data_IF_918172407234
#
_entry.id   IF_918172407234
#
_cell.length_a   1.000
_cell.length_b   1.000
_cell.length_c   1.000
_cell.angle_alpha   90.00
_cell.angle_beta   90.00
_cell.angle_gamma   90.00
#
_symmetry.space_group_name_H-M   'P 1'
#
loop_
_entity.id
_entity.type
_entity.pdbx_description
1 polymer ?
#
# COMPACT_ATOMS: atom_id res chain seq x y z
N UNK A 1 7.10 9.41 36.15
CA UNK A 1 6.60 9.09 34.89
C UNK A 1 7.38 9.82 33.67
N UNK A 2 8.29 9.20 32.92
CA UNK A 2 9.22 9.60 32.08
C UNK A 2 7.87 9.36 30.70
N UNK A 3 7.90 11.08 30.00
CA UNK A 3 7.17 11.06 28.93
C UNK A 3 8.56 10.36 27.98
N UNK A 4 7.70 9.25 27.13
CA UNK A 4 8.53 8.50 26.25
C UNK A 4 8.20 9.27 24.74
N UNK A 5 9.12 10.71 24.61
CA UNK A 5 9.40 11.61 23.63
C UNK A 5 9.66 10.59 22.68
N UNK A 6 8.67 10.41 21.40
CA UNK A 6 9.54 9.69 20.65
C UNK A 6 10.14 10.48 20.00
N UNK A 7 11.16 9.71 19.46
CA UNK A 7 12.35 10.84 18.97
C UNK A 7 12.18 11.25 17.48
N UNK A 8 11.10 11.25 16.83
CA UNK A 8 10.44 12.01 15.77
C UNK A 8 10.56 13.20 15.27
N UNK A 9 11.72 13.29 14.01
CA UNK A 9 11.97 14.80 13.59
C UNK A 9 10.61 15.49 13.16
N UNK A 10 9.49 15.03 12.59
CA UNK A 10 8.46 15.53 11.84
C UNK A 10 7.63 14.89 12.46
N UNK A 11 6.62 15.39 12.35
CA UNK A 11 5.12 15.91 13.71
C UNK A 11 3.71 15.79 12.50
N UNK A 12 2.64 15.08 12.76
CA UNK A 12 1.50 15.70 12.15
C UNK A 12 1.18 14.63 10.84
N UNK A 13 0.48 15.21 10.14
CA UNK A 13 0.31 14.38 8.58
C UNK A 13 1.50 14.97 7.54
N UNK A 14 1.64 16.40 7.70
CA UNK A 14 2.82 16.88 7.21
C UNK A 14 4.06 15.82 7.21
N UNK A 15 4.24 15.85 8.29
CA UNK A 15 5.33 14.75 8.88
C UNK A 15 5.53 13.50 8.14
N UNK A 16 3.98 12.42 8.38
CA UNK A 16 4.18 11.83 7.22
C UNK A 16 4.42 11.47 6.08
N UNK A 17 4.00 12.65 5.50
CA UNK A 17 3.69 13.07 4.12
C UNK A 17 5.46 13.25 3.80
N UNK A 18 6.45 13.90 4.72
CA UNK A 18 7.48 13.97 4.08
C UNK A 18 8.49 12.56 4.20
N UNK A 19 8.05 11.84 5.33
CA UNK A 19 8.36 10.50 5.49
C UNK A 19 8.37 9.62 4.28
N UNK A 20 7.37 9.77 3.70
CA UNK A 20 7.16 9.13 2.65
C UNK A 20 7.47 9.31 1.10
N UNK A 21 7.75 10.55 0.93
CA UNK A 21 8.84 11.71 0.28
C UNK A 21 10.04 10.82 0.02
N UNK A 22 10.60 10.67 1.20
CA UNK A 22 11.97 10.41 1.38
C UNK A 22 12.00 8.77 0.98
N UNK A 23 11.23 8.35 1.67
CA UNK A 23 11.38 6.45 1.49
C UNK A 23 10.29 5.86 0.26
N UNK A 24 10.47 6.97 -1.05
CA UNK A 24 9.22 6.69 -1.80
C UNK A 24 9.23 5.63 -2.42
N UNK A 25 8.70 4.41 -2.84
CA UNK A 25 9.22 3.72 -4.23
C UNK A 25 10.15 2.19 -2.98
N UNK A 26 10.24 2.46 -1.80
CA UNK A 26 10.69 1.77 -1.40
C UNK A 26 10.04 0.55 -0.57
N UNK A 27 9.71 -0.61 -0.69
CA UNK A 27 9.28 -1.77 -0.58
C UNK A 27 9.59 -2.17 1.05
N UNK A 28 9.09 -2.39 1.71
CA UNK A 28 8.84 -2.82 3.45
C UNK A 28 7.91 -3.79 3.73
N UNK A 29 7.53 -4.61 4.45
CA UNK A 29 6.76 -5.52 5.04
C UNK A 29 5.88 -4.30 5.49
N UNK A 30 4.41 -4.62 4.81
CA UNK A 30 3.24 -3.64 5.36
C UNK A 30 2.89 -3.51 6.74
N UNK A 31 3.23 -4.65 7.50
CA UNK A 31 3.39 -4.18 9.07
C UNK A 31 4.28 -3.16 9.93
N UNK A 32 5.57 -3.23 8.95
CA UNK A 32 6.46 -2.46 9.55
C UNK A 32 6.27 -0.93 9.22
N UNK A 33 5.69 -0.89 8.25
CA UNK A 33 4.78 0.81 7.97
C UNK A 33 4.56 1.34 9.25
N UNK A 34 3.29 0.86 10.17
CA UNK A 34 3.15 1.90 10.76
C UNK A 34 4.02 1.25 12.30
N UNK A 35 3.91 0.09 12.22
CA UNK A 35 4.79 -0.24 13.99
C UNK A 35 6.38 0.11 14.18
N UNK A 36 7.28 0.44 13.41
CA UNK A 36 8.32 1.25 13.71
C UNK A 36 8.63 2.16 12.53
N UNK A 37 8.47 2.27 11.17
CA UNK A 37 8.93 3.18 10.15
C UNK A 37 8.13 4.68 11.03
N UNK A 38 7.46 4.75 10.87
CA UNK A 38 6.03 5.88 11.18
C UNK A 38 6.59 6.35 12.21
N UNK A 39 6.01 5.64 13.25
CA UNK A 39 6.65 6.22 14.38
C UNK A 39 8.19 6.56 15.18
N UNK A 40 8.73 5.86 14.60
CA UNK A 40 10.11 5.97 14.61
C UNK A 40 11.17 7.28 14.15
N UNK A 41 10.08 8.35 13.04
CA UNK A 41 9.88 9.19 12.38
C UNK A 41 9.66 10.22 12.34
N UNK A 42 8.09 10.14 12.99
CA UNK A 42 6.98 11.04 13.24
C UNK A 42 6.96 11.06 14.80
N UNK A 43 6.88 12.29 15.38
CA UNK A 43 6.78 11.83 16.87
C UNK A 43 4.90 11.82 16.78
N UNK A 44 4.29 11.22 17.75
CA UNK A 44 3.06 10.99 18.05
C UNK A 44 2.13 10.47 17.35
N UNK A 45 2.83 9.83 16.18
CA UNK A 45 2.08 8.96 15.26
C UNK A 45 0.89 8.31 15.74
N UNK A 46 -0.20 8.48 14.74
CA UNK A 46 -1.31 7.57 14.97
C UNK A 46 -1.61 7.18 13.50
N UNK A 47 -2.54 6.24 13.37
CA UNK A 47 -2.60 5.64 12.13
C UNK A 47 -3.59 6.78 11.38
N UNK A 48 -4.30 6.62 11.90
CA UNK A 48 -5.37 8.66 11.28
C UNK A 48 -4.42 9.28 10.34
N UNK A 49 -3.30 9.65 10.68
CA UNK A 49 -2.77 10.41 9.72
C UNK A 49 -1.80 9.57 8.45
N UNK A 50 -2.02 8.83 8.62
CA UNK A 50 -1.37 7.45 7.10
C UNK A 50 -2.84 7.48 6.58
N UNK A 51 -4.44 7.36 7.12
CA UNK A 51 -5.36 6.92 7.22
C UNK A 51 -6.16 8.04 6.30
N UNK A 52 -5.60 9.30 6.71
CA UNK A 52 -6.28 10.33 6.09
C UNK A 52 -5.51 10.73 4.73
N UNK A 53 -4.15 10.66 4.45
CA UNK A 53 -3.66 10.70 2.99
C UNK A 53 -3.75 9.64 2.09
N UNK A 54 -4.56 8.33 2.63
CA UNK A 54 -4.64 7.20 1.69
C UNK A 54 -5.97 7.72 1.36
N UNK A 55 -7.09 8.33 1.82
CA UNK A 55 -8.61 7.89 2.11
C UNK A 55 -8.51 9.41 0.99
N UNK A 56 -7.97 10.57 1.08
CA UNK A 56 -7.72 11.83 0.20
C UNK A 56 -6.92 11.58 -1.14
N UNK A 57 -6.53 10.32 -0.95
CA UNK A 57 -5.12 9.81 -2.11
C UNK A 57 -3.88 10.57 -2.31
N UNK A 58 -3.69 11.51 -1.77
CA UNK A 58 -2.60 12.03 -1.57
C UNK A 58 -1.22 11.25 -1.29
N UNK A 59 -1.51 10.28 -0.46
CA UNK A 59 -0.74 8.66 -0.95
C UNK A 59 -1.13 7.74 -1.67
N UNK A 60 -0.51 6.57 -2.55
CA UNK A 60 -0.70 5.66 -2.99
C UNK A 60 0.17 4.58 -2.23
N UNK A 61 -0.21 3.23 -2.70
CA UNK A 61 0.51 2.06 -2.25
C UNK A 61 0.77 1.78 -2.91
N UNK A 62 1.93 0.88 -3.36
CA UNK A 62 1.59 -0.72 -4.48
C UNK A 62 2.67 -2.01 -3.73
N UNK A 63 1.63 -3.05 -3.95
CA UNK A 63 2.08 -4.37 -3.49
C UNK A 63 3.37 -4.91 -4.39
N UNK A 64 4.95 -4.95 -3.79
CA UNK A 64 6.19 -5.73 -4.70
C UNK A 64 6.23 -7.14 -4.47
N UNK A 65 5.97 -7.38 -3.44
CA UNK A 65 6.46 -9.42 -3.60
C UNK A 65 5.94 -9.54 -2.20
N UNK A 66 5.07 -10.91 -2.06
CA UNK A 66 4.65 -11.32 -0.82
C UNK A 66 6.06 -11.96 0.29
N UNK A 67 5.90 -12.09 1.47
CA UNK A 67 6.66 -11.69 2.32
C UNK A 67 5.82 -13.04 3.34
N UNK A 68 6.45 -14.12 3.03
CA UNK A 68 5.45 -15.34 4.37
C UNK A 68 4.14 -14.96 4.12
N UNK A 69 3.56 -16.01 4.60
CA UNK A 69 1.86 -15.97 4.77
C UNK A 69 1.04 -14.93 5.09
N UNK A 70 1.70 -13.83 6.22
CA UNK A 70 0.69 -12.85 6.72
C UNK A 70 0.77 -11.52 5.93
N UNK A 71 2.47 -11.37 5.55
CA UNK A 71 2.95 -10.16 5.33
C UNK A 71 3.56 -9.97 3.78
N UNK A 72 3.67 -8.59 2.99
CA UNK A 72 4.01 -8.25 1.64
C UNK A 72 4.71 -7.03 2.01
N UNK A 73 5.88 -7.13 1.10
CA UNK A 73 6.40 -5.67 1.01
C UNK A 73 5.61 -4.70 -0.38
N UNK A 74 4.97 -3.72 0.34
CA UNK A 74 4.18 -2.60 0.34
C UNK A 74 5.34 -1.65 0.33
N UNK A 75 5.14 -0.69 -1.15
CA UNK A 75 6.01 0.92 -1.16
C UNK A 75 4.86 2.30 -0.82
N UNK A 76 5.14 2.92 -0.17
CA UNK A 76 4.37 3.98 -0.20
C UNK A 76 4.62 5.22 -1.62
N UNK A 77 3.75 6.12 -1.77
CA UNK A 77 4.31 6.94 -3.12
C UNK A 77 3.19 8.41 -2.71
N UNK A 78 4.31 9.45 -3.16
CA UNK A 78 3.29 10.47 -3.03
C UNK A 78 2.62 10.28 -4.49
N UNK A 79 1.35 10.77 -4.66
CA UNK A 79 0.25 10.76 -5.85
C UNK A 79 1.03 11.80 -7.25
N UNK A 80 1.71 12.85 -6.81
CA UNK A 80 2.21 13.93 -7.41
C UNK A 80 3.49 13.19 -8.01
N UNK A 81 4.62 12.47 -7.18
CA UNK A 81 5.31 11.82 -7.86
C UNK A 81 5.25 10.59 -7.93
N UNK A 82 3.99 9.83 -7.93
CA UNK A 82 3.88 8.29 -8.21
C UNK A 82 4.59 7.80 -9.67
N UNK A 83 5.00 8.88 -10.69
CA UNK A 83 5.31 8.30 -11.91
C UNK A 83 6.78 7.52 -11.74
N UNK A 84 7.22 8.91 -11.16
CA UNK A 84 8.92 8.50 -10.91
C UNK A 84 9.35 7.35 -9.91
N UNK A 85 8.03 7.39 -8.98
CA UNK A 85 8.67 6.23 -7.52
C UNK A 85 8.20 4.96 -8.10
N UNK A 86 6.80 4.68 -8.98
CA UNK A 86 6.68 3.39 -9.32
C UNK A 86 7.06 2.81 -10.24
N UNK A 87 7.42 1.94 -10.14
CA UNK A 87 8.21 1.43 -11.34
C UNK A 87 7.11 -0.49 -11.78
N UNK A 88 6.28 -0.11 -12.55
CA UNK A 88 5.43 -1.49 -12.83
C UNK A 88 6.27 -2.91 -13.15
N UNK A 89 5.82 -3.85 -12.89
CA UNK A 89 6.39 -5.33 -13.29
C UNK A 89 6.20 -5.65 -14.33
N UNK A 90 6.43 -5.64 -15.54
CA UNK A 90 6.21 -5.88 -16.82
C UNK A 90 6.35 -7.24 -17.25
N UNK A 91 7.34 -7.55 -16.41
CA UNK A 91 7.93 -9.18 -16.95
C UNK A 91 6.77 -9.98 -16.06
N UNK A 92 5.70 -10.01 -15.02
CA UNK A 92 5.01 -10.38 -14.65
C UNK A 92 3.44 -10.64 -15.44
N UNK A 93 3.19 -9.24 -16.26
CA UNK A 93 1.82 -9.52 -16.93
C UNK A 93 1.74 -10.62 -18.13
N UNK A 94 3.00 -11.08 -18.75
CA UNK A 94 2.47 -11.78 -20.03
C UNK A 94 2.31 -13.50 -19.05
N UNK A 95 2.81 -13.53 -17.96
CA UNK A 95 3.09 -15.17 -17.43
C UNK A 95 1.79 -15.41 -16.16
N UNK A 96 1.18 -14.44 -16.48
CA UNK A 96 0.02 -14.47 -15.33
C UNK A 96 -1.46 -15.45 -15.96
N UNK A 97 -1.28 -16.25 -14.83
CA UNK A 97 -2.20 -17.48 -14.23
C UNK A 97 -3.81 -16.86 -14.75
N UNK A 98 -4.27 -17.85 -15.16
CA UNK A 98 -6.13 -17.70 -15.43
C UNK A 98 -7.07 -17.09 -14.73
N UNK A 99 -6.08 -17.62 -13.16
CA UNK A 99 -6.97 -17.13 -11.66
C UNK A 99 -6.73 -15.22 -11.71
N UNK A 100 -4.85 -14.98 -11.90
CA UNK A 100 -4.62 -14.05 -11.56
C UNK A 100 -4.73 -12.87 -12.70
N UNK A 101 -5.15 -13.45 -14.29
CA UNK A 101 -6.16 -12.86 -15.50
C UNK A 101 -7.57 -12.42 -14.81
N UNK A 102 -8.15 -13.09 -14.11
CA UNK A 102 -9.67 -12.70 -13.88
C UNK A 102 -9.65 -12.06 -12.64
N UNK A 103 -8.73 -12.03 -11.81
CA UNK A 103 -8.72 -11.17 -10.68
C UNK A 103 -8.56 -9.53 -11.35
N UNK A 104 -7.72 -9.37 -12.05
CA UNK A 104 -7.37 -8.14 -12.75
C UNK A 104 -8.19 -7.72 -13.41
N UNK A 105 -9.13 -8.65 -14.57
CA UNK A 105 -10.33 -8.14 -15.10
C UNK A 105 -11.62 -7.88 -14.11
N UNK A 106 -11.71 -8.62 -13.11
CA UNK A 106 -12.90 -8.23 -12.05
C UNK A 106 -11.77 -6.82 -11.56
N UNK A 107 -11.21 -6.54 -11.41
CA UNK A 107 -10.41 -5.06 -10.38
C UNK A 107 -10.59 -3.87 -11.93
N UNK A 108 -10.62 -4.23 -12.95
CA UNK A 108 -10.73 -3.45 -14.27
C UNK A 108 -12.17 -2.41 -14.23
N UNK A 109 -13.58 -3.19 -13.63
CA UNK A 109 -14.48 -2.72 -13.60
C UNK A 109 -14.74 -1.82 -12.65
N UNK A 110 -14.10 -1.85 -11.61
CA UNK A 110 -14.18 -0.74 -10.49
C UNK A 110 -13.76 -1.24 -9.49
N UNK A 111 -13.89 -0.86 -8.15
CA UNK A 111 -13.54 -1.01 -6.15
C UNK A 111 -14.13 -1.02 -5.79
N UNK A 112 -13.88 -1.15 -4.57
CA UNK A 112 -14.97 -1.11 -3.09
C UNK A 112 -15.51 -1.98 -3.12
N UNK A 113 -14.92 -3.09 -3.06
CA UNK A 113 -15.62 -4.44 -3.24
C UNK A 113 -15.37 -5.22 -1.88
N UNK A 114 -16.04 -5.95 -1.22
CA UNK A 114 -15.74 -6.67 -0.13
C UNK A 114 -15.02 -8.08 -0.34
N UNK A 115 -14.09 -8.65 0.00
CA UNK A 115 -13.18 -9.98 -0.86
C UNK A 115 -13.98 -11.13 -1.30
N UNK A 116 -15.34 -11.13 -0.54
CA UNK A 116 -15.93 -11.92 -1.03
C UNK A 116 -16.96 -11.77 -2.44
N UNK A 117 -17.19 -10.93 -2.43
CA UNK A 117 -17.87 -10.35 -3.96
C UNK A 117 -16.62 -10.37 -4.75
N UNK A 118 -15.38 -10.27 -4.75
CA UNK A 118 -14.43 -9.94 -5.36
C UNK A 118 -14.53 -11.92 -6.08
N UNK A 119 -14.10 -12.71 -4.64
CA UNK A 119 -14.44 -14.45 -4.84
C UNK A 119 -15.70 -14.58 -5.51
N UNK A 120 -16.36 -14.27 -5.79
CA UNK A 120 -17.78 -14.51 -6.55
C UNK A 120 -17.54 -14.22 -8.06
N UNK A 121 -17.47 -12.74 -8.50
CA UNK A 121 -17.09 -12.34 -9.32
C UNK A 121 -15.78 -13.34 -10.32
N UNK A 122 -14.69 -13.65 -9.49
CA UNK A 122 -13.91 -14.40 -10.01
C UNK A 122 -14.03 -15.67 -10.54
N UNK A 123 -14.80 -16.41 -9.80
CA UNK A 123 -15.66 -17.45 -10.37
C UNK A 123 -16.41 -17.83 -11.02
N UNK A 124 -17.77 -16.48 -11.41
CA UNK A 124 -18.48 -16.18 -12.70
C UNK A 124 -17.56 -16.53 -13.90
N UNK A 125 -16.83 -15.09 -13.54
CA UNK A 125 -15.34 -15.10 -14.97
C UNK A 125 -14.99 -16.25 -15.69
N UNK A 126 -14.60 -16.99 -14.44
CA UNK A 126 -13.94 -18.66 -14.69
C UNK A 126 -14.42 -19.41 -15.59
N UNK A 127 -15.95 -19.45 -14.55
CA UNK A 127 -17.11 -20.29 -15.41
C UNK A 127 -17.62 -20.12 -16.18
N UNK A 128 -17.37 -19.33 -17.12
CA UNK A 128 -17.67 -18.59 -17.97
C UNK A 128 -16.69 -18.56 -19.60
N UNK A 129 -15.48 -18.91 -19.00
CA UNK A 129 -14.56 -19.16 -20.16
C UNK A 129 -13.83 -20.42 -20.04
#
# INVERSE_FOLDING_TARGET
>A
LFASTSPGVYEGVDGVMRVIEQLAGVGLPASLWESQILPARVRDYSSEMLDELLATGAVIWSGQKKLGEDDGLVALHLQEYAAESFTPAEADQANRSALQQAIVAVLADGGAWFAQQISQRIRDKIGES
#
